data_IF_732114832402
#
_entry.id   IF_732114832402
#
_cell.length_a   1.000
_cell.length_b   1.000
_cell.length_c   1.000
_cell.angle_alpha   90.00
_cell.angle_beta   90.00
_cell.angle_gamma   90.00
#
_symmetry.space_group_name_H-M   'P 1'
#
loop_
_entity.id
_entity.type
_entity.pdbx_description
1 polymer ?
#
# COMPACT_ATOMS: atom_id res chain seq x y z
N UNK A 1 19.63 -12.81 -11.03
CA UNK A 1 18.11 -11.93 -11.46
C UNK A 1 18.13 -10.90 -10.82
N UNK A 2 17.38 -9.81 -11.44
CA UNK A 2 16.75 -8.39 -10.79
C UNK A 2 15.83 -9.02 -10.34
N UNK A 3 15.04 -8.14 -8.74
CA UNK A 3 14.21 -8.39 -8.02
C UNK A 3 13.07 -7.00 -8.90
N UNK A 4 11.43 -8.04 -8.69
CA UNK A 4 11.09 -7.04 -10.16
C UNK A 4 10.94 -5.76 -8.75
N UNK A 5 10.48 -4.20 -9.30
CA UNK A 5 10.90 -3.04 -8.86
C UNK A 5 9.38 -2.68 -8.88
N UNK A 6 8.37 -1.48 -7.90
CA UNK A 6 6.98 -0.70 -7.90
C UNK A 6 7.61 0.08 -8.60
N UNK A 7 6.87 0.89 -9.66
CA UNK A 7 7.15 1.76 -10.83
C UNK A 7 7.24 2.90 -9.95
N UNK A 8 6.23 3.42 -8.32
CA UNK A 8 6.11 4.40 -8.19
C UNK A 8 6.06 4.03 -6.52
N UNK A 9 7.11 4.76 -5.45
CA UNK A 9 7.21 5.13 -4.51
C UNK A 9 6.13 4.56 -3.81
N UNK A 10 5.10 3.77 -3.42
CA UNK A 10 3.47 3.97 -2.97
C UNK A 10 3.51 2.38 -1.91
N UNK A 11 3.46 2.89 -0.52
CA UNK A 11 3.28 2.10 0.50
C UNK A 11 1.39 2.04 0.18
N UNK A 12 1.10 1.05 0.32
CA UNK A 12 -1.01 0.82 0.40
C UNK A 12 -0.94 0.06 2.14
N UNK A 13 -1.98 0.65 2.53
CA UNK A 13 -2.63 0.02 3.65
C UNK A 13 -2.33 -1.52 3.70
N UNK A 14 -3.04 -2.25 2.88
CA UNK A 14 -3.58 -3.37 2.79
C UNK A 14 -2.31 -4.39 2.50
N UNK A 15 -1.09 -3.49 2.10
CA UNK A 15 -0.06 -4.39 2.61
C UNK A 15 0.57 -4.96 4.15
N UNK A 16 -0.06 -4.18 5.33
CA UNK A 16 0.40 -4.47 6.53
C UNK A 16 -0.58 -5.38 7.46
N UNK A 17 -2.19 -4.80 6.99
CA UNK A 17 -3.16 -5.09 7.59
C UNK A 17 -3.84 -6.52 6.46
N UNK A 18 -4.25 -7.76 7.17
CA UNK A 18 -4.79 -8.76 6.96
C UNK A 18 -5.81 -8.14 5.45
N UNK A 19 -5.52 -8.27 3.98
CA UNK A 19 -6.88 -7.87 3.23
C UNK A 19 -7.41 -9.22 2.79
N UNK A 20 -7.39 -10.28 3.11
CA UNK A 20 -8.26 -11.16 2.68
C UNK A 20 -9.76 -11.42 2.94
N UNK A 21 -10.04 -10.51 4.07
CA UNK A 21 -11.18 -10.98 4.52
C UNK A 21 -11.46 -9.67 3.72
N UNK A 22 -11.58 -8.00 3.46
CA UNK A 22 -12.25 -7.07 2.75
C UNK A 22 -12.15 -7.78 1.46
N UNK A 23 -11.39 -8.26 0.80
CA UNK A 23 -11.60 -8.62 -0.60
C UNK A 23 -12.18 -9.80 -0.67
N UNK A 24 -12.44 -10.50 0.09
CA UNK A 24 -13.83 -11.48 0.32
C UNK A 24 -15.10 -11.25 0.06
N UNK A 25 -15.22 -9.82 1.37
CA UNK A 25 -16.46 -8.94 1.10
C UNK A 25 -16.69 -8.39 -0.38
N UNK A 26 -15.83 -7.46 -0.73
CA UNK A 26 -15.92 -7.13 -2.16
C UNK A 26 -16.21 -8.59 -3.33
N UNK A 27 -15.76 -9.59 -2.74
CA UNK A 27 -16.38 -10.20 -4.20
C UNK A 27 -17.56 -11.07 -3.63
N UNK A 28 -17.89 -11.07 -2.36
CA UNK A 28 -19.35 -11.75 -1.91
C UNK A 28 -20.63 -10.77 -2.80
N UNK A 29 -19.76 -9.42 -2.48
CA UNK A 29 -20.96 -7.85 -3.43
C UNK A 29 -21.10 -8.30 -4.39
N UNK A 30 -20.40 -8.37 -4.71
CA UNK A 30 -19.93 -8.44 -6.86
C UNK A 30 -20.96 -10.03 -6.94
N UNK A 31 -20.85 -11.06 -6.19
CA UNK A 31 -21.39 -12.04 -6.65
C UNK A 31 -23.01 -12.34 -6.55
N UNK A 32 -22.96 -11.73 -5.04
CA UNK A 32 -24.62 -11.61 -4.88
C UNK A 32 -25.50 -10.37 -5.61
N UNK A 33 -24.60 -9.54 -6.35
CA UNK A 33 -25.51 -8.44 -6.95
C UNK A 33 -26.26 -9.12 -7.96
N UNK A 34 -27.44 -8.78 -8.37
CA UNK A 34 -28.33 -9.44 -9.50
C UNK A 34 -28.96 -8.73 -10.70
N UNK A 35 -28.24 -7.49 -10.52
CA UNK A 35 -27.95 -6.84 -11.65
C UNK A 35 -26.96 -6.92 -13.11
N UNK A 36 -27.20 -6.47 -14.22
CA UNK A 36 -26.09 -6.30 -14.94
C UNK A 36 -24.75 -5.66 -14.58
N UNK A 37 -23.75 -5.74 -14.85
CA UNK A 37 -22.45 -5.26 -15.08
C UNK A 37 -22.02 -5.05 -15.95
N UNK A 38 -22.28 -3.51 -16.81
CA UNK A 38 -21.92 -3.55 -18.06
C UNK A 38 -20.71 -3.41 -18.15
N UNK A 39 -19.60 -3.10 -17.28
CA UNK A 39 -18.12 -2.75 -17.22
C UNK A 39 -17.51 -3.52 -15.60
N UNK A 40 -16.08 -3.32 -16.70
CA UNK A 40 -14.99 -3.33 -15.12
C UNK A 40 -15.18 -2.11 -14.14
N UNK A 41 -15.26 -0.76 -14.37
CA UNK A 41 -15.86 0.38 -13.54
C UNK A 41 -16.81 -0.20 -12.51
N UNK A 42 -17.81 -0.50 -13.07
CA UNK A 42 -18.93 -0.95 -11.97
C UNK A 42 -18.70 -1.38 -11.10
N UNK A 43 -18.03 -2.42 -10.54
CA UNK A 43 -17.50 -3.08 -9.54
C UNK A 43 -17.36 -2.06 -8.41
N UNK A 44 -16.47 -0.38 -8.73
CA UNK A 44 -16.22 0.22 -7.88
C UNK A 44 -17.56 1.28 -7.30
N UNK A 45 -18.38 0.88 -7.69
CA UNK A 45 -20.04 1.03 -7.93
C UNK A 45 -20.72 0.11 -7.17
N UNK A 46 -20.48 -1.21 -7.24
CA UNK A 46 -20.62 -2.23 -6.49
C UNK A 46 -20.37 -2.58 -5.05
N UNK A 47 -18.89 -1.91 -4.83
CA UNK A 47 -17.82 -2.12 -3.37
C UNK A 47 -17.46 -0.82 -3.61
N UNK A 48 -17.49 -0.38 -2.48
CA UNK A 48 -16.65 1.04 -2.24
C UNK A 48 -15.18 0.18 -2.74
N UNK A 49 -14.14 1.36 -3.65
CA UNK A 49 -12.74 0.58 -3.17
C UNK A 49 -11.86 1.16 -1.53
N UNK A 50 -12.35 2.12 -1.44
CA UNK A 50 -11.76 2.59 0.11
C UNK A 50 -11.94 1.65 1.23
N UNK A 51 -13.00 1.08 0.85
CA UNK A 51 -13.27 0.01 2.06
C UNK A 51 -12.63 -1.57 2.42
N UNK A 52 -11.43 -1.63 1.04
CA UNK A 52 -10.59 -2.28 1.23
C UNK A 52 -9.14 -1.80 1.19
N UNK A 53 -8.83 -0.51 0.75
CA UNK A 53 -7.44 0.16 1.19
C UNK A 53 -7.69 1.92 1.63
N UNK A 54 -8.14 1.82 2.98
CA UNK A 54 -8.13 3.56 3.54
C UNK A 54 -7.16 4.27 2.75
N UNK A 55 -5.90 4.22 2.91
CA UNK A 55 -4.99 5.20 2.49
C UNK A 55 -3.77 4.35 1.65
N UNK A 56 -3.38 5.66 1.02
CA UNK A 56 -1.83 5.49 0.02
C UNK A 56 -1.41 6.39 0.08
N UNK A 57 -0.05 6.07 0.88
CA UNK A 57 1.19 6.67 0.88
C UNK A 57 2.04 7.20 -0.41
N UNK A 58 2.93 7.63 -0.51
CA UNK A 58 3.66 8.42 -1.60
C UNK A 58 4.87 8.72 -1.10
N UNK A 59 6.07 8.23 -0.88
CA UNK A 59 7.20 8.30 0.17
C UNK A 59 8.93 8.01 -1.11
N UNK A 60 8.86 9.64 -1.36
CA UNK A 60 10.72 9.30 -1.98
C UNK A 60 11.64 9.21 -1.00
N UNK A 61 13.07 8.30 -1.90
CA UNK A 61 14.30 7.95 -0.71
C UNK A 61 14.57 9.41 -0.10
N UNK A 62 14.63 10.23 -0.36
CA UNK A 62 14.89 11.63 0.02
C UNK A 62 14.23 12.33 0.76
N UNK A 63 12.76 12.10 0.84
CA UNK A 63 11.52 12.21 1.76
C UNK A 63 12.01 11.07 2.99
N UNK A 64 12.54 9.92 3.03
CA UNK A 64 12.84 9.07 3.93
C UNK A 64 13.83 9.69 4.90
N UNK A 65 14.89 10.00 3.81
CA UNK A 65 16.22 10.44 4.81
C UNK A 65 16.40 11.52 5.55
N UNK A 66 15.38 12.26 5.10
CA UNK A 66 15.30 13.95 5.56
C UNK A 66 14.24 13.50 6.88
N UNK A 67 13.28 12.84 6.79
CA UNK A 67 12.54 12.68 8.05
C UNK A 67 13.17 12.16 9.12
N UNK A 68 14.22 10.74 8.48
CA UNK A 68 15.12 10.34 9.67
C UNK A 68 16.17 11.43 10.30
N UNK A 69 16.72 12.25 9.46
CA UNK A 69 17.46 13.06 9.95
C UNK A 69 16.27 13.96 10.95
N UNK A 70 15.33 14.13 10.45
CA UNK A 70 14.41 15.46 11.30
C UNK A 70 13.68 15.17 12.96
N UNK A 71 13.03 13.64 12.66
CA UNK A 71 12.71 13.47 13.77
C UNK A 71 13.40 12.46 14.67
N UNK A 72 13.67 12.90 15.95
CA UNK A 72 14.40 11.96 16.46
C UNK A 72 13.99 10.84 17.04
N UNK A 73 12.92 10.29 16.77
CA UNK A 73 12.13 8.90 17.40
C UNK A 73 12.83 8.44 16.29
N UNK A 74 12.77 8.39 15.11
CA UNK A 74 13.19 7.72 13.99
C UNK A 74 14.28 6.99 13.96
N UNK A 75 15.51 7.85 14.16
CA UNK A 75 16.89 7.05 15.01
C UNK A 75 17.14 6.75 15.99
N UNK A 76 16.23 6.57 16.65
CA UNK A 76 16.12 5.85 17.96
C UNK A 76 16.13 4.39 17.54
N UNK A 77 14.91 3.91 17.00
CA UNK A 77 14.40 2.95 16.03
C UNK A 77 15.48 2.24 14.68
N UNK A 78 16.23 3.16 14.00
CA UNK A 78 17.29 2.82 12.67
C UNK A 78 18.24 4.06 12.94
N UNK A 79 19.51 3.20 13.18
CA UNK A 79 20.43 3.60 14.00
C UNK A 79 21.34 3.76 12.86
N UNK A 80 21.01 3.07 11.53
CA UNK A 80 22.17 3.36 10.10
C UNK A 80 21.30 4.35 9.36
N UNK A 81 21.87 4.86 8.47
CA UNK A 81 21.38 5.23 7.34
C UNK A 81 21.13 3.69 6.08
N UNK A 82 22.04 2.90 5.96
CA UNK A 82 21.82 1.58 5.59
C UNK A 82 20.30 1.29 6.09
N UNK A 83 19.85 1.05 7.02
CA UNK A 83 19.05 0.23 7.62
C UNK A 83 17.54 1.12 7.22
N UNK A 84 17.97 2.39 7.27
CA UNK A 84 16.39 3.64 6.64
C UNK A 84 16.16 3.67 5.21
N UNK A 85 17.29 2.85 4.32
CA UNK A 85 17.22 2.82 2.94
C UNK A 85 16.14 1.08 2.62
N UNK A 86 16.92 0.27 4.14
CA UNK A 86 16.10 -0.93 3.55
C UNK A 86 14.70 -0.88 3.62
N UNK A 87 14.27 -0.23 5.13
CA UNK A 87 12.96 0.04 5.25
C UNK A 87 11.84 0.81 4.18
N UNK A 88 12.55 1.61 3.76
CA UNK A 88 11.77 2.81 2.64
C UNK A 88 11.86 1.95 1.56
N UNK A 89 12.69 0.86 1.62
CA UNK A 89 12.84 0.08 -0.32
C UNK A 89 12.02 -1.35 0.32
N UNK A 90 11.52 -2.07 1.50
CA UNK A 90 10.23 -2.68 1.93
C UNK A 90 9.84 -2.58 1.80
N UNK A 91 9.39 -0.89 2.38
CA UNK A 91 7.85 -0.60 1.91
C UNK A 91 7.24 0.02 0.61
N UNK A 92 8.35 0.75 0.19
CA UNK A 92 8.18 1.60 -0.96
C UNK A 92 8.52 1.35 -2.33
N UNK A 93 9.45 -0.06 -2.11
CA UNK A 93 10.28 0.31 -3.65
C UNK A 93 9.85 -1.39 -4.00
N UNK A 94 10.16 -2.30 -3.52
CA UNK A 94 9.68 -3.99 -3.55
C UNK A 94 8.47 -3.91 -3.65
N UNK A 95 8.11 -5.40 -4.65
CA UNK A 95 6.94 -5.31 -4.69
C UNK A 95 6.52 -6.49 -3.99
#
# INVERSE_FOLDING_TARGET
MSRSVKKSPVFKDQQHLSTGWTKRQAGKAVRRFKGDVQNGKWYRKLYCPWNICDYRFYKTKRQALHEWKTFQWLREQLLTHAEVINDWEKFYRRK
#
